data_IF_561289286601
#
_entry.id   IF_561289286601
#
_cell.length_a   1.000
_cell.length_b   1.000
_cell.length_c   1.000
_cell.angle_alpha   90.00
_cell.angle_beta   90.00
_cell.angle_gamma   90.00
#
_symmetry.space_group_name_H-M   'P 1'
#
loop_
_entity.id
_entity.type
_entity.pdbx_description
1 polymer ?
#
# COMPACT_ATOMS: atom_id res chain seq x y z
N UNK A 1 -13.59 23.42 -16.01
CA UNK A 1 -12.77 23.70 -16.63
C UNK A 1 -11.67 23.63 -16.87
N UNK A 2 -11.12 22.46 -17.83
CA UNK A 2 -9.59 22.19 -17.33
C UNK A 2 -8.63 23.33 -17.33
N UNK A 3 -7.55 23.03 -17.13
CA UNK A 3 -6.37 23.78 -16.70
C UNK A 3 -5.86 24.66 -17.80
N UNK A 4 -5.60 25.86 -17.99
CA UNK A 4 -4.74 26.31 -19.31
C UNK A 4 -3.16 25.89 -19.19
N UNK A 5 -2.69 25.58 -18.51
CA UNK A 5 -1.45 25.26 -18.29
C UNK A 5 -0.59 24.16 -16.86
N UNK A 6 0.42 23.61 -17.35
CA UNK A 6 0.92 22.25 -16.36
C UNK A 6 0.68 23.16 -14.96
N UNK A 7 0.78 24.47 -14.38
CA UNK A 7 0.89 24.35 -12.59
C UNK A 7 -0.80 24.82 -12.39
N UNK A 8 -1.42 24.64 -13.44
CA UNK A 8 -3.25 25.11 -12.55
C UNK A 8 -3.41 23.95 -12.84
N UNK A 9 -3.04 23.15 -13.84
CA UNK A 9 -3.48 21.15 -14.19
C UNK A 9 -2.82 20.61 -12.79
N UNK A 10 -1.59 20.80 -12.14
CA UNK A 10 -1.42 19.95 -10.93
C UNK A 10 -2.01 20.51 -9.92
N UNK A 11 -2.54 22.28 -9.72
CA UNK A 11 -3.41 22.61 -8.52
C UNK A 11 -4.70 22.03 -8.80
N UNK A 12 -5.39 22.03 -10.10
CA UNK A 12 -6.49 22.23 -9.95
C UNK A 12 -7.01 20.26 -9.44
N UNK A 13 -5.92 19.11 -10.29
CA UNK A 13 -5.79 17.91 -9.15
C UNK A 13 -5.52 17.38 -7.96
N UNK A 14 -4.77 18.26 -7.03
CA UNK A 14 -4.49 18.14 -5.76
C UNK A 14 -5.78 18.76 -5.28
N UNK A 15 -6.61 19.91 -5.16
CA UNK A 15 -7.52 20.42 -4.75
C UNK A 15 -8.57 19.81 -4.60
N UNK A 16 -8.75 18.65 -5.60
CA UNK A 16 -10.01 17.83 -6.03
C UNK A 16 -10.14 16.69 -5.08
N UNK A 17 -8.55 16.02 -5.16
CA UNK A 17 -7.99 15.08 -3.68
C UNK A 17 -8.40 15.90 -2.48
N UNK A 18 -7.72 17.10 -2.12
CA UNK A 18 -8.20 17.52 -1.10
C UNK A 18 -9.70 17.68 -0.23
N UNK A 19 -10.64 18.08 -1.55
CA UNK A 19 -11.99 17.90 -1.38
C UNK A 19 -12.53 16.24 -1.03
N UNK A 20 -11.77 15.57 -1.43
CA UNK A 20 -12.46 14.14 -1.58
C UNK A 20 -11.95 13.74 -0.01
N UNK A 21 -10.98 13.71 0.08
CA UNK A 21 -10.45 13.40 1.87
C UNK A 21 -10.99 13.97 2.99
N UNK A 22 -11.44 15.32 3.00
CA UNK A 22 -12.58 15.93 3.68
C UNK A 22 -14.12 15.27 3.47
N UNK A 23 -14.31 15.47 2.37
CA UNK A 23 -15.77 14.84 2.45
C UNK A 23 -16.34 13.52 2.73
N UNK A 24 -15.13 12.38 2.61
CA UNK A 24 -14.91 11.24 3.00
C UNK A 24 -14.68 10.83 4.08
N UNK A 25 -13.92 12.16 5.08
CA UNK A 25 -13.49 12.02 6.71
C UNK A 25 -12.19 11.12 6.29
N UNK A 26 -11.63 10.76 5.15
CA UNK A 26 -10.54 9.88 5.27
C UNK A 26 -9.16 10.24 5.96
N UNK A 27 -8.89 11.38 6.54
CA UNK A 27 -7.56 11.46 7.73
C UNK A 27 -8.41 11.41 9.03
N UNK A 28 -9.36 11.32 9.22
CA UNK A 28 -9.90 10.90 10.51
C UNK A 28 -9.77 9.22 10.56
N UNK A 29 -10.50 9.10 9.56
CA UNK A 29 -10.63 7.34 9.50
C UNK A 29 -9.62 6.52 9.58
N UNK A 30 -8.16 6.92 8.61
CA UNK A 30 -7.23 6.42 8.98
C UNK A 30 -6.15 6.70 9.46
N UNK A 31 -5.89 7.76 10.20
CA UNK A 31 -5.09 7.90 12.03
C UNK A 31 -5.69 7.73 12.70
N UNK A 32 -6.72 7.37 12.95
CA UNK A 32 -7.64 5.94 13.75
C UNK A 32 -7.24 4.67 13.57
N UNK A 33 -7.24 4.22 12.51
CA UNK A 33 -6.91 2.57 12.16
C UNK A 33 -5.96 2.51 11.39
N UNK A 34 -5.16 3.50 11.31
CA UNK A 34 -3.73 3.05 10.19
C UNK A 34 -4.30 2.55 8.89
N UNK A 35 -2.91 2.69 8.08
CA UNK A 35 -3.18 2.05 6.91
C UNK A 35 -2.88 3.05 5.41
N UNK A 36 -4.26 2.42 4.41
CA UNK A 36 -4.24 3.50 3.54
C UNK A 36 -5.43 3.77 3.58
N UNK A 37 -5.07 4.62 1.83
CA UNK A 37 -6.41 5.07 1.38
C UNK A 37 -6.86 4.15 0.22
N UNK A 38 -7.85 3.64 0.68
CA UNK A 38 -8.79 2.41 0.26
C UNK A 38 -9.32 2.95 -1.33
N UNK A 39 -8.81 3.36 -1.98
CA UNK A 39 -9.31 3.47 -3.49
C UNK A 39 -10.50 2.89 -4.12
N UNK A 40 -10.65 1.62 -4.09
CA UNK A 40 -11.95 0.98 -3.86
C UNK A 40 -13.29 1.27 -2.95
N UNK A 41 -12.86 1.51 -1.56
CA UNK A 41 -14.03 2.04 -0.82
C UNK A 41 -14.48 3.36 -1.30
N UNK A 42 -13.62 4.04 -1.47
CA UNK A 42 -13.82 5.54 -1.84
C UNK A 42 -14.76 5.78 -3.08
N UNK A 43 -14.14 5.01 -3.91
CA UNK A 43 -14.70 4.71 -5.39
C UNK A 43 -16.45 4.31 -5.12
N UNK A 44 -16.81 3.40 -4.30
CA UNK A 44 -17.89 2.56 -3.45
C UNK A 44 -18.34 3.54 -2.85
N UNK A 45 -18.57 4.29 -2.29
CA UNK A 45 -18.90 5.41 -1.31
C UNK A 45 -19.45 6.73 -2.09
N UNK A 46 -18.82 7.00 -3.14
CA UNK A 46 -18.72 7.72 -4.01
C UNK A 46 -19.88 7.75 -5.27
N UNK A 47 -20.39 6.31 -5.04
CA UNK A 47 -21.16 6.06 -6.40
C UNK A 47 -21.17 6.05 -7.76
N UNK A 48 -19.79 5.90 -7.66
CA UNK A 48 -19.28 5.48 -9.16
C UNK A 48 -18.96 4.09 -9.49
N UNK A 49 -19.53 3.93 -10.89
CA UNK A 49 -19.63 2.44 -11.17
C UNK A 49 -18.44 2.07 -11.47
N UNK A 50 -17.65 0.80 -10.73
CA UNK A 50 -16.60 0.27 -11.35
C UNK A 50 -16.46 -1.06 -11.31
N UNK A 51 -15.88 -1.45 -12.45
CA UNK A 51 -15.78 -2.94 -13.24
C UNK A 51 -14.55 -3.01 -13.59
N UNK A 52 -13.57 -4.28 -12.99
CA UNK A 52 -12.61 -5.06 -12.87
C UNK A 52 -12.74 -6.43 -14.06
N UNK A 53 -11.88 -6.01 -15.55
CA UNK A 53 -11.65 -6.81 -15.97
C UNK A 53 -10.31 -7.56 -16.62
N UNK A 54 -9.63 -7.90 -16.87
CA UNK A 54 -9.20 -8.77 -17.93
C UNK A 54 -8.87 -7.44 -19.08
N UNK A 55 -8.15 -6.47 -19.41
CA UNK A 55 -7.85 -5.22 -20.47
C UNK A 55 -6.67 -5.76 -20.52
N UNK A 56 -6.46 -6.41 -22.11
CA UNK A 56 -5.32 -6.59 -23.15
C UNK A 56 -4.57 -5.24 -23.66
N UNK A 57 -3.64 -4.38 -23.55
CA UNK A 57 -2.92 -3.12 -23.87
C UNK A 57 -3.55 -2.09 -22.70
N UNK A 58 -4.88 -2.23 -22.64
CA UNK A 58 -5.35 -1.14 -21.55
C UNK A 58 -5.13 -1.58 -19.90
N UNK A 59 -4.66 -0.26 -19.40
CA UNK A 59 -4.80 -0.07 -17.57
C UNK A 59 -6.26 0.06 -17.29
N UNK A 60 -6.40 1.06 -17.86
CA UNK A 60 -7.86 1.18 -17.15
C UNK A 60 -8.45 2.25 -18.38
N UNK A 61 -10.07 2.88 -18.20
CA UNK A 61 -10.56 3.71 -18.89
C UNK A 61 -11.91 4.53 -18.04
N UNK A 62 -11.86 5.72 -18.21
CA UNK A 62 -12.80 6.09 -17.58
C UNK A 62 -14.42 6.60 -18.81
N UNK A 63 -15.01 6.15 -19.03
CA UNK A 63 -16.25 6.31 -19.78
C UNK A 63 -17.89 7.68 -19.50
N UNK A 64 -17.71 8.29 -20.05
CA UNK A 64 -18.96 9.30 -19.26
C UNK A 64 -20.49 9.12 -20.08
N UNK A 65 -20.51 7.80 -20.89
CA UNK A 65 -21.86 7.87 -21.93
C UNK A 65 -21.46 5.68 -21.71
N UNK A 66 -23.22 5.45 -21.55
CA UNK A 66 -24.13 6.03 -21.38
C UNK A 66 -24.12 6.69 -20.22
N UNK A 67 -23.07 6.30 -19.28
CA UNK A 67 -23.38 6.73 -18.29
C UNK A 67 -22.09 6.34 -16.98
N UNK A 68 -21.98 8.04 -16.64
CA UNK A 68 -20.10 7.48 -15.93
C UNK A 68 -19.61 6.22 -15.49
N UNK A 69 -18.31 5.89 -15.69
CA UNK A 69 -18.25 5.21 -14.83
C UNK A 69 -16.65 4.23 -15.15
N UNK A 70 -15.87 3.41 -14.56
CA UNK A 70 -14.40 3.48 -14.53
C UNK A 70 -14.48 1.57 -14.69
N UNK A 71 -13.59 1.72 -15.22
CA UNK A 71 -12.82 0.31 -15.66
C UNK A 71 -11.27 0.13 -15.25
N UNK A 72 -10.73 -0.88 -14.63
CA UNK A 72 -9.66 -1.17 -14.03
C UNK A 72 -9.26 -2.83 -14.54
N UNK A 73 -7.91 -2.63 -14.91
CA UNK A 73 -7.46 -4.19 -15.65
C UNK A 73 -7.16 -4.68 -14.65
N UNK A 74 -7.51 -6.26 -14.53
CA UNK A 74 -6.96 -7.39 -13.69
C UNK A 74 -5.57 -7.63 -13.80
N UNK A 75 -5.28 -7.44 -15.22
CA UNK A 75 -4.00 -7.88 -15.80
C UNK A 75 -2.46 -7.50 -14.74
N UNK A 76 -2.60 -6.72 -13.96
CA UNK A 76 -1.63 -5.79 -12.99
C UNK A 76 -1.78 -6.31 -11.70
N UNK A 77 -0.64 -5.88 -11.17
CA UNK A 77 -0.28 -5.99 -9.43
C UNK A 77 -1.39 -4.83 -8.66
N UNK A 78 -1.86 -4.98 -7.46
CA UNK A 78 -2.87 -4.18 -6.70
C UNK A 78 -1.84 -2.78 -6.47
N UNK A 79 -1.17 -2.22 -6.53
CA UNK A 79 -0.33 -1.34 -6.58
C UNK A 79 -0.89 -0.13 -7.79
N UNK A 80 -0.74 -1.08 -9.19
CA UNK A 80 -1.08 -0.48 -10.20
C UNK A 80 -2.68 -0.59 -10.35
N UNK A 81 -3.18 -1.12 -9.93
CA UNK A 81 -4.84 -1.44 -9.80
C UNK A 81 -5.31 0.02 -9.40
N UNK A 82 -4.84 -0.11 -8.24
CA UNK A 82 -4.62 1.50 -7.19
C UNK A 82 -5.01 2.77 -7.90
N UNK A 83 -3.37 2.84 -8.50
CA UNK A 83 -3.00 3.98 -9.07
C UNK A 83 -4.28 4.02 -10.24
N UNK A 84 -4.41 3.27 -10.78
CA UNK A 84 -5.14 3.41 -12.08
C UNK A 84 -6.74 3.52 -11.71
N UNK A 85 -7.10 3.37 -11.00
CA UNK A 85 -8.58 3.60 -10.23
C UNK A 85 -8.50 5.06 -9.48
N UNK A 86 -7.72 5.32 -8.98
CA UNK A 86 -7.36 6.69 -8.51
C UNK A 86 -7.39 7.46 -9.57
N UNK A 87 -6.51 7.15 -10.67
CA UNK A 87 -6.42 8.35 -12.06
C UNK A 87 -7.56 8.11 -12.62
N UNK A 88 -8.59 7.73 -13.00
CA UNK A 88 -9.74 7.45 -13.40
C UNK A 88 -10.85 8.09 -12.88
N UNK A 89 -10.78 7.80 -11.12
CA UNK A 89 -11.77 8.63 -10.40
C UNK A 89 -11.32 9.92 -10.63
N UNK A 90 -9.90 10.49 -10.71
CA UNK A 90 -9.51 12.04 -10.55
C UNK A 90 -10.52 12.22 -12.38
N UNK A 91 -10.45 11.50 -13.41
CA UNK A 91 -11.33 11.73 -14.55
C UNK A 91 -12.88 12.40 -14.23
N UNK A 92 -13.17 11.32 -13.80
CA UNK A 92 -14.93 11.33 -12.99
C UNK A 92 -14.95 12.81 -11.93
N UNK A 93 -14.18 12.86 -11.10
CA UNK A 93 -14.71 14.16 -10.49
C UNK A 93 -13.82 15.53 -10.56
N UNK A 94 -13.24 15.66 -12.21
CA UNK A 94 -12.75 16.59 -12.75
C UNK A 94 -13.56 16.88 -13.88
N UNK A 95 -14.46 15.79 -13.85
CA UNK A 95 -15.71 16.10 -15.17
C UNK A 95 -14.92 16.35 -16.16
N UNK A 96 -14.32 15.62 -16.84
CA UNK A 96 -13.16 15.34 -17.56
C UNK A 96 -14.19 14.75 -19.15
N UNK A 97 -13.53 15.01 -20.09
CA UNK A 97 -14.20 14.12 -21.54
C UNK A 97 -13.59 12.56 -21.36
N UNK A 98 -14.05 11.31 -22.46
CA UNK A 98 -13.82 10.47 -22.27
C UNK A 98 -11.88 10.53 -22.90
N UNK A 99 -11.04 9.61 -22.22
CA UNK A 99 -9.90 9.07 -22.84
C UNK A 99 -10.10 7.54 -22.98
N UNK A 100 -10.17 7.61 -24.34
CA UNK A 100 -9.90 6.51 -24.98
C UNK A 100 -8.22 5.43 -25.82
N UNK A 101 -7.79 4.84 -24.48
CA UNK A 101 -6.47 5.04 -24.67
C UNK A 101 -6.04 3.87 -25.85
N UNK A 102 -4.95 4.36 -26.73
CA UNK A 102 -4.63 4.26 -27.92
C UNK A 102 -2.81 3.24 -27.21
N UNK A 103 -2.38 2.22 -27.97
CA UNK A 103 -1.43 1.32 -27.22
C UNK A 103 -0.26 1.99 -27.02
N UNK A 104 0.14 3.09 -27.01
CA UNK A 104 1.37 4.25 -27.13
C UNK A 104 1.52 4.82 -25.30
N UNK A 105 1.48 4.98 -24.68
CA UNK A 105 1.58 5.72 -23.69
C UNK A 105 2.65 5.15 -22.69
N UNK A 106 2.44 3.65 -22.43
CA UNK A 106 3.77 2.86 -22.02
C UNK A 106 4.80 3.91 -22.09
N UNK A 107 5.42 4.42 -22.89
CA UNK A 107 6.69 5.01 -23.09
C UNK A 107 6.38 6.72 -23.50
N UNK A 108 6.78 7.28 -22.47
CA UNK A 108 6.88 8.62 -22.07
C UNK A 108 6.16 9.81 -22.73
N UNK A 109 6.00 11.14 -21.98
CA UNK A 109 5.49 12.29 -22.73
C UNK A 109 4.91 12.25 -24.21
N UNK A 110 4.03 12.41 -24.24
CA UNK A 110 2.99 12.99 -25.60
C UNK A 110 3.42 13.73 -26.37
N UNK A 111 4.07 13.72 -28.07
CA UNK A 111 4.38 14.93 -28.44
C UNK A 111 3.21 14.85 -28.89
N UNK A 112 2.02 14.25 -29.17
CA UNK A 112 0.88 14.35 -30.68
C UNK A 112 -0.40 14.69 -29.71
N UNK A 113 -0.79 15.13 -28.36
CA UNK A 113 -2.13 14.95 -27.81
C UNK A 113 -2.93 16.58 -28.24
N UNK A 114 -3.57 16.73 -28.05
CA UNK A 114 -4.49 17.81 -27.93
C UNK A 114 -4.08 18.36 -27.32
N UNK A 115 -3.86 19.59 -26.79
CA UNK A 115 -3.29 20.32 -25.23
C UNK A 115 -4.13 20.39 -24.31
N UNK A 116 -5.34 20.33 -24.58
CA UNK A 116 -6.52 20.34 -23.61
C UNK A 116 -6.78 18.58 -23.51
N UNK A 117 -7.03 17.32 -23.76
CA UNK A 117 -6.63 15.99 -23.38
C UNK A 117 -4.88 16.18 -22.28
N UNK A 118 -3.92 16.38 -22.95
CA UNK A 118 -2.55 16.36 -22.10
C UNK A 118 -3.05 17.14 -21.01
N UNK A 119 -3.79 18.29 -21.02
CA UNK A 119 -3.90 18.71 -19.51
C UNK A 119 -4.74 18.36 -18.82
N UNK A 120 -5.70 17.35 -19.35
CA UNK A 120 -6.59 16.84 -17.99
C UNK A 120 -6.02 15.14 -17.48
N UNK A 121 -5.17 14.69 -18.51
CA UNK A 121 -4.04 13.77 -17.94
C UNK A 121 -2.93 14.15 -16.56
N UNK A 122 -2.89 15.42 -17.15
CA UNK A 122 -2.01 15.91 -15.71
C UNK A 122 -2.56 16.39 -14.58
N UNK A 123 -3.97 16.77 -14.80
CA UNK A 123 -5.14 16.71 -14.07
C UNK A 123 -5.54 15.32 -12.66
N UNK A 124 -5.95 14.45 -13.73
CA UNK A 124 -5.85 13.23 -13.34
C UNK A 124 -5.09 12.39 -12.37
N UNK A 125 -3.49 12.44 -12.69
CA UNK A 125 -2.62 12.23 -12.63
C UNK A 125 -2.03 13.04 -10.73
N UNK A 126 -2.52 14.24 -11.08
CA UNK A 126 -2.23 15.06 -10.22
C UNK A 126 -3.07 14.96 -8.95
N UNK A 127 -4.43 14.67 -9.10
CA UNK A 127 -5.42 14.28 -8.15
C UNK A 127 -5.12 12.37 -7.96
N UNK A 128 -4.62 11.78 -8.31
CA UNK A 128 -4.26 9.75 -8.02
C UNK A 128 -3.34 10.13 -7.18
N UNK A 129 -2.29 10.88 -7.48
CA UNK A 129 -0.77 11.09 -6.82
C UNK A 129 -1.40 12.09 -5.35
N UNK A 130 -1.94 13.16 -5.36
CA UNK A 130 -2.42 13.92 -4.04
C UNK A 130 -3.50 12.78 -2.95
N UNK A 131 -4.48 12.09 -3.78
CA UNK A 131 -5.38 11.33 -3.26
C UNK A 131 -4.51 9.78 -2.50
N UNK A 132 -3.75 9.29 -3.11
CA UNK A 132 -2.91 8.22 -2.48
C UNK A 132 -2.08 8.85 -1.42
N UNK A 133 -1.29 9.77 -1.63
CA UNK A 133 -0.11 10.24 -0.99
C UNK A 133 -0.50 11.55 -0.66
N UNK A 134 -1.45 12.26 0.31
CA UNK A 134 -1.57 13.13 0.99
C UNK A 134 -0.54 13.39 1.86
N UNK A 135 0.35 14.48 2.05
CA UNK A 135 1.56 15.29 2.97
C UNK A 135 1.23 14.22 4.57
N UNK A 136 -0.01 14.73 5.04
CA UNK A 136 -0.56 13.95 6.35
C UNK A 136 -0.31 12.46 6.52
N UNK A 137 -0.59 11.34 5.33
CA UNK A 137 -0.33 10.28 5.56
C UNK A 137 0.84 9.65 5.67
N UNK A 138 1.91 10.25 4.78
CA UNK A 138 3.38 10.36 4.91
C UNK A 138 3.87 10.45 6.08
N UNK A 139 3.29 11.66 7.16
CA UNK A 139 3.65 12.20 8.22
C UNK A 139 3.12 11.31 9.10
N UNK A 140 2.12 10.08 9.05
CA UNK A 140 1.63 9.81 9.72
C UNK A 140 2.40 8.66 9.70
N UNK A 141 2.54 7.64 8.77
CA UNK A 141 3.71 6.67 8.38
C UNK A 141 5.63 6.57 9.23
N UNK A 142 5.47 8.03 8.79
CA UNK A 142 7.01 8.26 9.47
C UNK A 142 6.82 8.46 10.53
N UNK A 143 5.95 9.28 11.27
CA UNK A 143 6.19 9.17 12.99
C UNK A 143 6.15 7.90 13.38
N UNK A 144 4.21 7.12 13.04
CA UNK A 144 4.39 5.93 13.18
C UNK A 144 5.92 4.48 13.26
N UNK A 145 6.75 4.56 12.22
CA UNK A 145 7.83 3.98 11.83
C UNK A 145 8.88 4.59 12.47
N UNK A 146 8.64 5.70 13.34
CA UNK A 146 9.98 6.54 13.64
C UNK A 146 11.10 6.75 12.26
N UNK A 147 10.66 6.86 11.29
CA UNK A 147 10.90 7.14 10.03
C UNK A 147 11.30 8.86 9.98
N UNK A 148 12.43 9.31 9.77
CA UNK A 148 13.40 10.43 9.64
C UNK A 148 13.69 10.75 8.09
N UNK A 149 13.25 11.74 7.55
CA UNK A 149 13.98 12.64 6.06
C UNK A 149 15.24 11.98 5.88
N UNK A 150 16.13 11.44 6.68
CA UNK A 150 17.34 10.51 6.06
C UNK A 150 17.06 9.12 6.30
N UNK A 151 16.51 8.79 6.37
CA UNK A 151 16.12 7.76 6.54
C UNK A 151 15.18 6.92 4.85
N UNK A 152 14.56 7.91 4.83
CA UNK A 152 14.07 8.39 3.02
C UNK A 152 15.23 8.03 2.46
N UNK A 153 16.38 7.75 2.57
CA UNK A 153 17.59 7.53 1.59
C UNK A 153 17.79 6.04 1.74
N UNK A 154 17.46 5.54 2.30
CA UNK A 154 17.15 4.38 2.09
C UNK A 154 16.79 3.16 1.46
N UNK A 155 16.60 2.86 0.40
CA UNK A 155 15.97 1.44 -0.88
C UNK A 155 14.86 1.09 0.20
N UNK A 156 15.14 0.32 1.34
CA UNK A 156 14.63 -0.61 2.18
C UNK A 156 13.42 0.33 2.68
N UNK A 157 13.57 1.19 3.50
CA UNK A 157 12.48 2.15 4.25
C UNK A 157 11.64 2.76 3.10
N UNK A 158 12.28 3.11 1.97
CA UNK A 158 11.31 3.75 0.84
C UNK A 158 9.98 2.43 0.43
N UNK A 159 10.63 1.40 -0.10
CA UNK A 159 9.99 0.15 -0.10
C UNK A 159 9.06 -0.13 1.06
N UNK A 160 9.32 -0.39 2.13
CA UNK A 160 8.18 -0.56 3.12
C UNK A 160 7.40 0.85 3.62
N UNK A 161 7.95 2.02 3.23
CA UNK A 161 7.34 3.24 2.81
C UNK A 161 5.93 2.52 1.61
N UNK A 162 6.28 2.44 0.64
CA UNK A 162 5.38 1.91 -0.55
C UNK A 162 4.35 0.76 -0.19
N UNK A 163 4.45 0.22 0.41
CA UNK A 163 3.51 -1.24 0.36
C UNK A 163 2.63 -0.33 2.07
N UNK A 164 2.86 0.36 2.82
CA UNK A 164 1.99 0.84 3.47
C UNK A 164 1.29 1.93 3.20
N UNK A 165 1.74 2.57 1.95
CA UNK A 165 0.83 3.73 0.60
C UNK A 165 -0.27 3.03 0.21
N UNK A 166 0.05 2.07 -0.18
CA UNK A 166 -0.83 0.35 -1.54
C UNK A 166 -0.09 1.08 -2.41
N UNK A 167 0.93 1.89 -3.17
CA UNK A 167 1.77 1.75 -3.89
C UNK A 167 2.84 1.16 -4.57
N UNK A 168 3.14 1.53 -5.76
CA UNK A 168 4.80 1.13 -6.21
C UNK A 168 5.81 2.00 -5.68
N UNK A 169 7.24 0.94 -5.55
CA UNK A 169 8.55 1.46 -5.25
C UNK A 169 8.93 2.88 -5.78
N UNK A 170 8.48 2.92 -7.22
CA UNK A 170 9.17 3.70 -8.31
C UNK A 170 7.95 5.30 -8.03
N UNK A 171 6.31 5.01 -7.85
CA UNK A 171 5.93 5.86 -7.60
C UNK A 171 5.95 6.93 -6.32
N UNK A 172 6.52 5.73 -5.15
CA UNK A 172 6.63 6.48 -3.67
C UNK A 172 8.27 7.36 -3.79
N UNK A 173 8.99 6.72 -4.46
CA UNK A 173 10.47 7.56 -5.26
C UNK A 173 10.41 9.12 -5.50
N UNK A 174 9.15 8.86 -6.70
CA UNK A 174 8.76 10.22 -6.99
C UNK A 174 8.19 11.25 -6.58
N UNK A 175 7.38 10.58 -5.77
CA UNK A 175 6.20 11.21 -4.42
C UNK A 175 6.82 12.40 -3.54
N UNK A 176 8.12 11.54 -2.70
CA UNK A 176 9.10 12.07 -1.91
C UNK A 176 9.69 13.12 -2.24
N UNK A 177 9.86 13.19 -3.77
CA UNK A 177 10.71 14.30 -4.48
C UNK A 177 9.45 15.15 -4.77
N UNK A 178 8.44 15.41 -4.96
CA UNK A 178 7.29 15.92 -5.42
C UNK A 178 6.95 16.54 -3.78
N UNK A 179 7.16 16.21 -2.77
CA UNK A 179 6.94 16.30 -1.40
C UNK A 179 8.32 16.84 -0.87
N UNK A 180 9.04 17.09 -1.72
CA UNK A 180 10.54 17.95 -0.78
C UNK A 180 11.29 17.15 0.17
N UNK A 181 10.42 15.89 -0.11
CA UNK A 181 11.42 15.01 1.16
C UNK A 181 12.46 15.17 0.98
N UNK A 182 13.01 14.31 -0.51
CA UNK A 182 14.25 13.66 -1.27
C UNK A 182 14.37 14.71 -2.38
N UNK A 183 15.75 14.62 -2.47
CA UNK A 183 15.56 15.35 -4.22
C UNK A 183 15.76 14.14 -5.60
N UNK A 184 16.09 14.68 -6.51
CA UNK A 184 15.92 13.73 -8.33
C UNK A 184 17.20 12.75 -7.90
N UNK A 185 18.25 13.30 -7.57
CA UNK A 185 19.53 12.76 -7.37
C UNK A 185 19.10 11.31 -6.51
N UNK A 186 18.97 11.71 -5.42
CA UNK A 186 18.33 10.70 -4.44
C UNK A 186 17.62 10.09 -4.83
N UNK A 187 16.19 9.89 -5.68
CA UNK A 187 15.61 9.36 -6.16
C UNK A 187 15.84 8.29 -7.21
N UNK A 188 16.65 8.73 -8.29
CA UNK A 188 17.37 8.09 -9.09
C UNK A 188 18.51 7.05 -8.50
N UNK A 189 19.17 7.53 -7.39
CA UNK A 189 20.31 6.59 -6.73
C UNK A 189 18.94 5.30 -5.89
N UNK A 190 17.73 5.63 -5.47
CA UNK A 190 17.01 4.24 -5.09
C UNK A 190 16.98 3.87 -5.68
N UNK A 191 16.48 4.21 -7.29
CA UNK A 191 16.03 3.18 -8.05
C UNK A 191 16.86 2.53 -8.75
N UNK A 192 18.15 2.39 -8.64
CA UNK A 192 19.03 1.66 -9.03
C UNK A 192 18.85 0.41 -7.93
N UNK A 193 18.46 0.21 -7.14
CA UNK A 193 18.04 -1.07 -6.51
C UNK A 193 16.57 -1.79 -6.67
N UNK A 194 16.11 -2.82 -7.29
CA UNK A 194 15.12 -2.95 -7.87
C UNK A 194 14.14 -3.97 -6.59
N UNK A 195 13.17 -3.59 -6.46
CA UNK A 195 12.16 -4.60 -5.84
C UNK A 195 12.99 -5.56 -5.52
N UNK A 196 12.93 -6.76 -6.33
CA UNK A 196 13.59 -8.41 -6.71
C UNK A 196 14.57 -8.24 -5.93
N UNK A 197 15.78 -7.16 -5.19
CA UNK A 197 16.89 -7.17 -4.34
C UNK A 197 16.05 -6.98 -3.23
N UNK A 198 15.19 -5.96 -2.75
CA UNK A 198 14.72 -5.50 -1.68
C UNK A 198 13.86 -6.78 -1.15
N UNK A 199 13.28 -7.36 -1.70
CA UNK A 199 12.68 -8.93 -1.05
C UNK A 199 13.32 -9.88 -0.79
N UNK A 200 14.57 -10.07 -1.44
CA UNK A 200 14.92 -11.39 -1.40
C UNK A 200 16.51 -10.48 -0.22
N UNK A 201 16.84 -9.48 -0.16
CA UNK A 201 17.28 -8.84 1.17
C UNK A 201 16.48 -9.56 2.41
N UNK A 202 15.23 -8.89 2.74
CA UNK A 202 14.07 -9.31 3.50
C UNK A 202 14.27 -10.59 3.85
N UNK A 203 13.88 -11.80 3.09
CA UNK A 203 13.44 -12.99 3.05
C UNK A 203 15.07 -13.74 3.30
N UNK A 204 16.20 -13.40 3.22
CA UNK A 204 17.58 -14.05 3.75
C UNK A 204 17.77 -14.83 2.75
N UNK A 205 17.97 -16.17 3.62
CA UNK A 205 18.08 -17.62 3.22
C UNK A 205 16.92 -17.67 2.32
N UNK A 206 15.36 -17.54 2.89
CA UNK A 206 14.55 -18.06 2.16
C UNK A 206 14.22 -17.54 0.62
N UNK A 207 14.49 -18.62 -0.22
CA UNK A 207 13.85 -18.54 -1.80
C UNK A 207 12.13 -18.36 -1.65
N UNK A 208 11.33 -17.61 -2.54
CA UNK A 208 9.73 -18.08 -2.43
C UNK A 208 9.64 -18.61 -3.70
N UNK A 209 9.24 -19.36 -4.13
CA UNK A 209 8.84 -19.79 -5.53
C UNK A 209 8.92 -18.60 -6.72
N UNK A 210 8.56 -17.38 -6.59
CA UNK A 210 8.29 -16.40 -6.97
C UNK A 210 8.76 -15.06 -6.45
N UNK A 211 9.02 -14.04 -6.93
CA UNK A 211 9.02 -12.27 -6.72
C UNK A 211 7.76 -11.36 -6.64
N UNK A 212 6.62 -11.81 -7.37
CA UNK A 212 5.56 -11.60 -7.75
C UNK A 212 4.84 -10.94 -6.37
N UNK A 213 4.32 -11.75 -5.38
CA UNK A 213 4.13 -11.30 -4.18
C UNK A 213 5.08 -9.96 -3.35
N UNK A 214 4.60 -9.39 -2.43
CA UNK A 214 5.06 -8.30 -1.86
C UNK A 214 6.26 -9.03 -0.46
N UNK A 215 6.80 -8.14 0.05
CA UNK A 215 7.62 -8.67 1.21
C UNK A 215 7.66 -7.66 2.66
N UNK A 216 6.77 -7.89 3.43
CA UNK A 216 6.83 -6.67 4.51
C UNK A 216 7.20 -7.16 5.52
N UNK A 217 7.87 -6.04 6.27
CA UNK A 217 8.79 -5.72 7.44
C UNK A 217 8.04 -5.48 8.62
N UNK A 218 7.66 -6.34 9.08
CA UNK A 218 5.95 -5.91 10.48
C UNK A 218 7.51 -5.72 11.68
N UNK A 219 7.50 -5.27 12.70
CA UNK A 219 8.02 -4.85 13.69
C UNK A 219 6.60 -4.18 14.77
N UNK A 220 6.78 -4.31 15.77
CA UNK A 220 6.15 -3.77 17.30
C UNK A 220 5.24 -2.03 16.48
N UNK A 221 6.06 -1.91 15.94
CA UNK A 221 5.07 -0.69 15.50
C UNK A 221 4.47 -0.46 14.66
N UNK A 222 4.00 -1.90 14.27
CA UNK A 222 2.93 -2.41 12.94
C UNK A 222 1.53 -2.25 14.01
N UNK A 223 1.44 -2.81 15.48
CA UNK A 223 0.44 -2.83 16.41
C UNK A 223 -0.91 -1.55 15.79
N UNK A 224 -1.65 -2.07 16.27
CA UNK A 224 -3.27 -1.59 15.48
C UNK A 224 -3.00 -0.68 14.30
N UNK A 225 -2.83 -1.83 13.72
CA UNK A 225 -2.98 -1.12 11.82
C UNK A 225 -3.26 -2.12 11.02
N UNK A 226 -4.22 -1.71 10.36
CA UNK A 226 -4.59 -2.06 9.04
C UNK A 226 -3.17 -2.18 7.67
N UNK A 227 -3.16 -3.63 7.42
CA UNK A 227 -2.24 -4.29 6.12
C UNK A 227 -2.96 -4.51 5.15
N UNK A 228 -3.41 -4.31 3.38
CA UNK A 228 -3.51 -4.12 2.59
C UNK A 228 -2.85 -4.85 1.59
N UNK A 229 -3.33 -6.13 1.88
CA UNK A 229 -2.04 -7.50 0.88
C UNK A 229 -2.82 -8.21 -0.14
N UNK A 230 -1.89 -8.95 -0.27
CA UNK A 230 -2.28 -10.40 -1.12
C UNK A 230 -1.86 -11.77 -0.44
N UNK A 231 -2.34 -13.00 -0.56
CA UNK A 231 -2.19 -14.14 -0.17
C UNK A 231 -0.81 -14.67 -0.81
N UNK A 232 0.29 -14.01 -1.54
CA UNK A 232 0.98 -14.17 -2.46
C UNK A 232 2.60 -13.52 -1.35
N UNK A 233 2.05 -12.76 -0.77
CA UNK A 233 3.01 -11.75 0.09
C UNK A 233 3.15 -12.76 1.17
N UNK A 234 4.59 -12.31 1.86
CA UNK A 234 5.60 -12.88 3.04
C UNK A 234 5.65 -11.60 3.98
N UNK A 235 5.62 -12.56 4.88
CA UNK A 235 5.79 -11.35 6.16
C UNK A 235 7.30 -11.54 6.74
N UNK A 236 7.66 -10.35 7.41
CA UNK A 236 9.09 -11.37 7.82
C UNK A 236 8.30 -9.92 9.14
N UNK A 237 8.50 -10.59 10.39
CA UNK A 237 8.30 -10.09 12.09
C UNK A 237 9.36 -10.12 12.48
N UNK A 238 10.03 -9.03 13.01
CA UNK A 238 11.16 -8.61 13.25
C UNK A 238 10.95 -8.34 14.86
N UNK A 239 10.91 -8.99 16.10
CA UNK A 239 10.09 -8.55 16.95
C UNK A 239 11.55 -8.52 18.41
N UNK A 240 11.20 -7.58 18.78
CA UNK A 240 12.19 -8.16 20.49
C UNK A 240 11.66 -8.68 21.28
N UNK A 241 12.68 -9.59 21.69
CA UNK A 241 11.78 -10.80 22.73
C UNK A 241 12.78 -10.81 24.04
N UNK A 242 12.66 -10.51 25.46
CA UNK A 242 12.69 -10.76 26.73
C UNK A 242 13.04 -12.22 26.74
N UNK A 243 13.98 -13.17 26.37
CA UNK A 243 13.97 -14.61 26.52
C UNK A 243 14.60 -14.84 27.48
N UNK A 244 15.72 -13.90 28.13
CA UNK A 244 16.50 -13.85 29.19
C UNK A 244 15.18 -14.13 30.60
N UNK A 245 14.24 -13.44 30.32
CA UNK A 245 13.50 -13.13 31.37
C UNK A 245 12.39 -14.45 31.63
N UNK A 246 12.23 -15.11 30.08
CA UNK A 246 11.49 -16.23 30.41
C UNK A 246 10.09 -16.01 29.34
N UNK A 247 10.30 -14.36 28.77
CA UNK A 247 8.85 -14.17 27.79
C UNK A 247 9.70 -14.27 26.28
N UNK A 248 8.58 -14.98 25.75
CA UNK A 248 8.72 -15.51 24.28
C UNK A 248 7.46 -15.17 23.46
N UNK A 249 7.54 -15.01 22.38
CA UNK A 249 6.55 -14.85 21.29
C UNK A 249 5.78 -16.15 21.24
N UNK A 250 4.54 -16.54 21.03
CA UNK A 250 3.49 -17.27 20.79
C UNK A 250 3.53 -17.56 19.22
N UNK A 251 4.52 -18.43 18.71
CA UNK A 251 4.48 -18.54 17.27
C UNK A 251 2.94 -19.74 16.95
N UNK A 252 2.15 -20.26 17.94
CA UNK A 252 1.11 -20.99 17.72
C UNK A 252 -0.01 -20.04 16.98
N UNK A 253 0.50 -19.13 17.77
CA UNK A 253 -1.04 -17.49 17.71
C UNK A 253 -0.57 -17.22 16.13
N UNK A 254 0.59 -17.25 15.92
CA UNK A 254 0.84 -16.54 14.08
C UNK A 254 0.38 -17.61 13.02
N UNK A 255 0.28 -18.80 13.72
CA UNK A 255 -0.39 -20.61 12.70
C UNK A 255 -1.43 -20.19 12.75
N UNK A 256 -2.03 -19.97 14.04
CA UNK A 256 -3.97 -19.77 14.19
C UNK A 256 -4.50 -18.67 13.50
N UNK A 257 -3.26 -17.48 13.00
CA UNK A 257 -3.85 -16.07 12.62
C UNK A 257 -4.01 -16.31 11.44
N UNK A 258 -3.43 -17.63 10.54
CA UNK A 258 -3.85 -18.28 9.41
C UNK A 258 -2.40 -17.98 8.25
N UNK A 259 -1.42 -18.06 8.79
CA UNK A 259 -0.11 -17.61 8.42
C UNK A 259 0.92 -19.10 8.63
N UNK A 260 1.35 -19.67 7.46
CA UNK A 260 2.73 -20.63 7.72
C UNK A 260 3.53 -20.23 8.12
N UNK A 261 4.73 -20.38 9.07
CA UNK A 261 5.88 -19.65 8.97
C UNK A 261 6.73 -20.69 8.40
N UNK A 262 7.98 -20.29 7.22
CA UNK A 262 9.01 -20.76 6.18
C UNK A 262 10.08 -20.66 7.10
N UNK A 263 10.58 -19.98 8.12
CA UNK A 263 11.43 -19.68 8.42
C UNK A 263 11.80 -18.82 10.18
N UNK A 264 12.23 -19.82 10.90
CA UNK A 264 12.92 -18.77 12.11
C UNK A 264 13.73 -18.52 12.48
N UNK A 265 14.20 -17.58 12.94
CA UNK A 265 15.86 -17.06 13.55
C UNK A 265 15.98 -16.12 14.64
N UNK A 266 16.39 -16.03 16.12
CA UNK A 266 17.16 -15.36 17.05
C UNK A 266 18.25 -14.78 16.14
N UNK A 267 18.00 -13.46 16.00
CA UNK A 267 19.47 -12.34 15.95
C UNK A 267 19.99 -11.87 17.65
N UNK A 268 21.03 -11.70 17.26
CA UNK A 268 21.68 -11.27 19.39
C UNK A 268 21.33 -10.19 18.94
N UNK A 269 21.17 -9.17 19.87
CA UNK A 269 21.02 -7.75 20.34
C UNK A 269 22.11 -7.38 20.64
N UNK A 270 21.70 -5.99 20.55
CA UNK A 270 22.62 -4.97 21.16
C UNK A 270 23.27 -5.09 22.22
N UNK A 271 22.43 -5.32 23.16
CA UNK A 271 22.42 -4.95 24.79
C UNK A 271 23.74 -6.16 25.59
N UNK A 272 24.73 -6.85 25.22
CA UNK A 272 25.22 -7.77 25.32
C UNK A 272 24.51 -9.14 26.18
N UNK A 273 25.18 -10.10 26.84
CA UNK A 273 24.86 -11.51 27.31
C UNK A 273 23.50 -10.96 28.27
N UNK A 274 22.48 -11.93 27.63
CA UNK A 274 21.38 -11.62 28.95
C UNK A 274 20.25 -10.15 28.72
N UNK A 275 20.90 -9.32 27.47
CA UNK A 275 19.51 -8.35 26.94
C UNK A 275 19.02 -8.98 25.68
N UNK A 276 17.49 -8.24 25.37
CA UNK A 276 16.66 -8.73 24.52
C UNK A 276 17.60 -9.01 23.32
N UNK A 277 16.46 -10.56 22.78
CA UNK A 277 16.92 -10.66 21.52
C UNK A 277 15.76 -10.10 20.82
N UNK A 278 16.59 -10.71 19.01
CA UNK A 278 15.44 -9.88 17.77
C UNK A 278 14.81 -11.63 17.59
N UNK A 279 13.84 -12.16 17.58
CA UNK A 279 12.65 -12.96 16.89
C UNK A 279 12.60 -12.57 15.52
N UNK A 280 13.40 -12.98 14.32
CA UNK A 280 13.09 -13.06 13.27
C UNK A 280 12.71 -14.08 12.45
N UNK A 281 10.97 -13.94 12.09
CA UNK A 281 9.92 -14.62 11.67
C UNK A 281 9.63 -14.62 10.58
N UNK A 282 9.95 -15.42 9.25
CA UNK A 282 9.05 -15.24 8.13
C UNK A 282 7.98 -16.27 7.55
N UNK A 283 6.88 -15.85 7.57
CA UNK A 283 5.53 -16.03 7.33
C UNK A 283 4.82 -15.70 5.82
N UNK A 284 4.03 -17.10 5.56
CA UNK A 284 3.45 -16.06 4.33
C UNK A 284 1.92 -16.87 4.35
N UNK A 285 0.59 -16.47 3.92
CA UNK A 285 -0.43 -16.27 3.87
C UNK A 285 -0.90 -17.66 3.76
N UNK A 286 -1.74 -18.92 4.14
CA UNK A 286 -2.24 -19.80 3.77
C UNK A 286 -3.81 -19.90 2.62
N UNK A 287 -4.51 -19.16 2.54
CA UNK A 287 -5.37 -18.87 2.07
C UNK A 287 -5.85 -17.04 1.82
N UNK A 288 -6.01 -16.41 0.84
CA UNK A 288 -7.01 -15.32 0.52
C UNK A 288 -8.02 -14.67 1.67
N UNK A 289 -8.10 -14.29 2.63
CA UNK A 289 -8.84 -13.53 3.80
C UNK A 289 -8.49 -12.73 4.34
N UNK A 290 -9.23 -11.79 4.89
CA UNK A 290 -9.91 -11.07 6.01
C UNK A 290 -9.46 -11.45 7.28
N UNK A 291 -8.69 -10.65 8.55
CA UNK A 291 -8.56 -11.10 9.77
C UNK A 291 -7.58 -10.11 10.45
N UNK A 292 -7.05 -10.78 11.81
CA UNK A 292 -6.33 -10.07 12.41
C UNK A 292 -5.12 -11.06 13.08
N UNK A 293 -4.07 -10.43 13.12
CA UNK A 293 -2.91 -11.38 13.64
C UNK A 293 -2.80 -11.18 14.94
N UNK A 294 -2.83 -11.92 15.71
CA UNK A 294 -2.60 -11.48 17.67
C UNK A 294 -1.26 -12.23 17.83
N UNK A 295 -0.24 -11.78 18.28
CA UNK A 295 0.53 -12.17 19.08
C UNK A 295 0.84 -11.80 20.61
N UNK A 296 1.47 -12.59 21.21
CA UNK A 296 1.98 -12.45 22.91
C UNK A 296 2.80 -12.40 22.83
N UNK A 297 3.80 -11.61 23.77
CA UNK A 297 5.13 -11.88 24.58
C UNK A 297 4.58 -12.59 26.28
N UNK A 298 5.13 -14.15 26.13
CA UNK A 298 4.52 -14.07 27.39
C UNK A 298 5.63 -15.42 28.20
N UNK A 299 5.06 -15.91 29.45
CA UNK A 299 5.97 -16.63 29.72
C UNK A 299 5.15 -18.04 29.59
N UNK A 300 5.67 -19.05 28.79
CA UNK A 300 4.96 -20.23 28.52
C UNK A 300 4.74 -21.06 29.36
N UNK A 301 5.16 -20.96 30.86
CA UNK A 301 4.84 -21.86 32.54
C UNK A 301 3.95 -21.17 33.10
N UNK A 302 3.70 -19.87 32.78
CA UNK A 302 2.16 -19.10 33.26
C UNK A 302 1.48 -18.37 32.54
N UNK A 303 0.39 -19.33 32.01
CA UNK A 303 -0.40 -18.62 30.72
C UNK A 303 -1.60 -17.37 31.30
N UNK A 304 -1.78 -17.98 33.00
CA UNK A 304 -2.68 -16.66 33.22
C UNK A 304 -2.18 -15.10 33.58
N UNK A 305 -0.71 -15.56 33.62
CA UNK A 305 -0.05 -13.98 33.60
C UNK A 305 -0.62 -12.77 32.74
N UNK A 306 -0.49 -11.74 32.88
CA UNK A 306 -0.89 -10.35 31.58
C UNK A 306 0.47 -10.87 30.55
N UNK A 307 0.43 -10.80 29.14
CA UNK A 307 1.75 -10.83 28.47
C UNK A 307 2.23 -9.82 28.72
N UNK A 308 3.61 -9.29 28.53
CA UNK A 308 4.41 -8.78 28.87
C UNK A 308 4.48 -7.28 26.70
N UNK A 309 4.45 -7.89 26.11
CA UNK A 309 4.11 -7.61 25.24
C UNK A 309 2.40 -7.80 24.12
N UNK A 310 1.86 -7.41 23.24
CA UNK A 310 1.07 -7.66 22.26
C UNK A 310 1.43 -6.87 20.74
N UNK A 311 1.32 -7.81 20.14
CA UNK A 311 1.39 -7.17 18.69
C UNK A 311 0.06 -7.86 17.73
N UNK A 312 -1.31 -6.80 17.58
CA UNK A 312 -2.39 -6.77 17.23
C UNK A 312 -2.10 -5.95 15.84
N UNK A 313 -2.59 -6.97 14.22
CA UNK A 313 -2.40 -6.01 13.24
C UNK A 313 -3.50 -6.73 12.14
N UNK A 314 -4.10 -5.56 12.13
CA UNK A 314 -5.34 -6.20 11.18
C UNK A 314 -4.87 -6.00 9.55
N UNK A 315 -5.57 -7.21 8.46
CA UNK A 315 -4.90 -7.76 7.49
C UNK A 315 -6.63 -7.84 6.39
N UNK A 316 -5.69 -7.89 5.09
CA UNK A 316 -6.53 -7.99 4.14
C UNK A 316 -5.82 -7.90 2.78
N UNK A 317 -5.61 -9.60 2.86
CA UNK A 317 -5.20 -10.93 2.37
C UNK A 317 -5.97 -11.11 0.58
N UNK A 318 -7.01 -9.93 0.55
CA UNK A 318 -7.17 -10.62 -0.87
C UNK A 318 -7.45 -9.76 -1.86
N UNK A 319 -6.18 -9.12 -1.80
CA UNK A 319 -5.69 -8.70 -3.24
C UNK A 319 -4.53 -9.73 -4.02
N UNK A 320 -5.11 -9.13 -5.43
CA UNK A 320 -5.15 -7.74 -5.90
C UNK A 320 -6.81 -7.86 -6.32
N UNK A 321 -7.72 -7.44 -6.76
CA UNK A 321 -8.62 -7.44 -7.13
C UNK A 321 -8.94 -8.58 -8.31
N UNK A 322 -10.01 -9.18 -8.62
CA UNK A 322 -10.30 -9.82 -9.47
C UNK A 322 -11.67 -9.65 -10.02
N UNK A 323 -11.74 -10.48 -11.53
CA UNK A 323 -13.00 -9.40 -12.28
C UNK A 323 -13.88 -9.64 -11.62
N UNK A 324 -14.81 -9.18 -11.88
CA UNK A 324 -15.82 -8.43 -11.65
C UNK A 324 -16.04 -7.03 -11.03
N UNK A 325 -16.85 -6.96 -9.29
CA UNK A 325 -16.89 -6.14 -8.51
C UNK A 325 -15.47 -5.95 -7.91
N UNK A 326 -15.43 -4.62 -7.57
CA UNK A 326 -14.62 -4.78 -6.28
C UNK A 326 -14.89 -5.21 -5.06
N UNK A 327 -13.19 -5.36 -4.56
CA UNK A 327 -13.67 -5.89 -2.90
C UNK A 327 -14.50 -5.43 -2.03
N UNK A 328 -14.66 -4.04 -2.06
CA UNK A 328 -15.74 -3.08 -1.41
C UNK A 328 -17.26 -3.41 -1.53
N UNK A 329 -17.21 -3.33 -3.54
CA UNK A 329 -18.41 -3.57 -3.17
C UNK A 329 -19.09 -4.87 -3.31
N UNK A 330 -18.29 -6.08 -3.12
CA UNK A 330 -18.60 -7.11 -2.76
C UNK A 330 -18.86 -7.44 -1.43
N UNK A 331 -18.26 -7.15 -0.63
CA UNK A 331 -18.62 -6.63 0.90
C UNK A 331 -19.95 -5.96 1.36
N UNK A 332 -20.42 -4.65 0.68
CA UNK A 332 -21.77 -4.03 0.90
C UNK A 332 -22.94 -4.89 0.79
N UNK A 333 -22.77 -5.37 -0.56
CA UNK A 333 -23.74 -6.47 -1.17
C UNK A 333 -23.67 -7.78 -0.22
N UNK A 334 -22.51 -8.05 0.30
CA UNK A 334 -22.87 -9.75 1.66
C UNK A 334 -23.56 -9.29 2.54
N UNK A 335 -22.83 -8.12 2.81
CA UNK A 335 -23.35 -7.56 4.54
C UNK A 335 -24.60 -7.34 4.55
N UNK A 336 -25.66 -6.78 3.44
CA UNK A 336 -26.71 -6.42 3.20
C UNK A 336 -27.78 -7.71 2.78
N UNK A 337 -27.62 -8.60 2.49
CA UNK A 337 -28.06 -10.32 2.15
C UNK A 337 -28.15 -10.79 3.40
#
# INVERSE_FOLDING_TARGET
MVAQNYAGAVRAGTLAAARIHRDLTLRETIEARGGNVDVFKAIHELDVPLLLRPLKGLLGAFLNAPSPGILVTTERPMSIQRFTAAHELGHYILQHEPSLDDDSMLRRMPVNAQPASDMQEVEADAFATAFMFPTWLLGWHMTRQRWTVSDLRRPSTVYQLALRLGASYEATCWTLVRNTLIDRKQARELLLTKPRQLKANLLGQYEPANYRGDVWLLTARDADTRLDGSRNDHFVLRLEEHSGGGYLWDMDQLSASGFAIVREELESGDDGIGGPVIRRVTAQPTSSYRGKMALEERRLWDPDEEPLRSLEVDFDLTGPEEEGLSRAERRDLLEAA
#
